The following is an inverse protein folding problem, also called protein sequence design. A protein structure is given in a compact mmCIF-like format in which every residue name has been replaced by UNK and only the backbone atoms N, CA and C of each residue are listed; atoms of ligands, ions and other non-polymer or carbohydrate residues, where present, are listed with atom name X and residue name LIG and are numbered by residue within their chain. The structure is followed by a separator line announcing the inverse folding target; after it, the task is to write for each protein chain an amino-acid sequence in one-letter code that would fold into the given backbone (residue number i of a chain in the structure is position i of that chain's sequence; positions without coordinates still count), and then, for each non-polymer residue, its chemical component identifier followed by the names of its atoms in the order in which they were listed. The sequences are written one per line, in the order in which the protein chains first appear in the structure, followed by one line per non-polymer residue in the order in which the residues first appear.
data_IF_058264432158
#
_entry.id   IF_058264432158
#
_cell.length_a   1.000
_cell.length_b   1.000
_cell.length_c   1.000
_cell.angle_alpha   90.00
_cell.angle_beta   90.00
_cell.angle_gamma   90.00
#
_symmetry.space_group_name_H-M   'P 1'
#
loop_
_entity.id
_entity.type
_entity.pdbx_description
1 polymer ?
#
# COMPACT_ATOMS: atom_id res chain seq x y z
N UNK A 1 14.26 -21.68 21.53
CA UNK A 1 12.96 -21.69 22.05
C UNK A 1 11.71 -20.49 22.32
N UNK A 2 11.94 -19.36 22.90
CA UNK A 2 10.67 -18.35 23.00
C UNK A 2 10.81 -17.93 21.61
N UNK A 3 11.62 -17.94 20.83
CA UNK A 3 11.18 -17.12 19.32
C UNK A 3 11.11 -17.70 17.96
N UNK A 4 11.21 -18.99 18.53
CA UNK A 4 10.79 -20.18 17.62
C UNK A 4 9.20 -20.12 17.19
N UNK A 5 9.06 -19.88 18.33
CA UNK A 5 7.18 -20.33 18.45
C UNK A 5 6.48 -18.63 18.32
N UNK A 6 7.20 -17.65 17.95
CA UNK A 6 6.32 -16.55 17.06
C UNK A 6 7.01 -16.71 15.76
N UNK A 7 7.76 -17.25 15.25
CA UNK A 7 7.78 -17.45 13.79
C UNK A 7 6.89 -17.51 12.95
N UNK A 8 6.81 -19.09 14.20
CA UNK A 8 5.24 -19.98 13.75
C UNK A 8 4.07 -19.64 13.42
N UNK A 9 3.79 -18.51 14.19
CA UNK A 9 2.40 -17.71 14.56
C UNK A 9 2.34 -16.64 13.44
N UNK A 10 3.70 -16.50 12.78
CA UNK A 10 3.58 -15.49 11.65
C UNK A 10 3.30 -15.98 10.52
N UNK A 11 3.46 -17.03 9.94
CA UNK A 11 3.55 -18.25 9.02
C UNK A 11 2.23 -18.74 8.54
N UNK A 12 1.35 -19.40 9.35
CA UNK A 12 0.61 -20.23 9.42
C UNK A 12 -0.99 -19.83 8.97
N UNK A 13 -1.44 -18.65 9.27
CA UNK A 13 -2.60 -18.55 9.58
C UNK A 13 -3.36 -17.75 8.01
N UNK A 14 -2.76 -17.86 7.40
CA UNK A 14 -3.10 -16.93 6.14
C UNK A 14 -3.50 -17.57 4.61
N UNK A 15 -2.72 -18.39 5.00
CA UNK A 15 -2.43 -19.19 3.56
C UNK A 15 -3.79 -19.63 3.07
N UNK A 16 -4.92 -19.84 3.22
CA UNK A 16 -6.16 -20.48 2.96
C UNK A 16 -6.57 -19.63 2.40
N UNK A 17 -6.08 -17.54 2.32
CA UNK A 17 -6.91 -17.38 1.45
C UNK A 17 -6.37 -16.73 -0.03
N UNK A 18 -6.31 -17.46 -0.74
CA UNK A 18 -5.93 -17.61 -2.12
C UNK A 18 -6.44 -16.42 -2.96
N UNK A 19 -5.82 -15.93 -3.99
CA UNK A 19 -6.25 -15.04 -5.09
C UNK A 19 -7.85 -15.42 -5.28
N UNK A 20 -7.65 -16.44 -5.34
CA UNK A 20 -9.13 -16.87 -6.11
C UNK A 20 -10.47 -16.64 -5.06
N UNK A 21 -10.20 -17.42 -3.66
CA UNK A 21 -10.71 -17.20 -2.35
C UNK A 21 -10.90 -15.41 -2.34
N UNK A 22 -9.90 -14.52 -2.21
CA UNK A 22 -10.06 -13.17 -1.74
C UNK A 22 -11.48 -12.67 -2.99
N UNK A 23 -11.07 -12.79 -3.97
CA UNK A 23 -11.91 -12.26 -5.68
C UNK A 23 -13.49 -13.06 -5.16
N UNK A 24 -13.57 -14.01 -5.03
CA UNK A 24 -14.90 -14.77 -4.63
C UNK A 24 -15.36 -14.08 -3.36
N UNK A 25 -14.44 -13.99 -2.21
CA UNK A 25 -15.11 -13.43 -1.41
C UNK A 25 -15.71 -11.71 -1.59
N UNK A 26 -14.77 -11.19 -1.79
CA UNK A 26 -15.76 -9.97 -2.31
C UNK A 26 -16.51 -9.07 -3.14
N UNK A 27 -16.20 -10.29 -3.99
CA UNK A 27 -17.93 -10.74 -5.11
C UNK A 27 -18.87 -10.78 -4.12
N UNK A 28 -19.09 -11.86 -3.23
CA UNK A 28 -20.05 -11.70 -2.23
C UNK A 28 -20.58 -10.71 -1.53
N UNK A 29 -19.63 -10.50 -1.25
CA UNK A 29 -19.53 -9.22 -0.46
C UNK A 29 -20.24 -8.19 -0.20
N UNK A 30 -19.86 -7.60 -2.43
CA UNK A 30 -20.20 -6.64 -2.99
C UNK A 30 -21.68 -6.83 -3.55
N UNK A 31 -22.23 -8.10 -3.97
CA UNK A 31 -23.78 -7.89 -4.43
C UNK A 31 -24.10 -8.41 -2.90
N UNK A 32 -23.89 -8.74 -1.45
CA UNK A 32 -24.76 -8.82 -0.53
C UNK A 32 -25.04 -10.34 -0.88
N UNK A 33 -24.89 -11.12 -1.08
CA UNK A 33 -24.88 -13.06 -1.54
C UNK A 33 -23.79 -13.15 -0.77
N UNK A 34 -23.66 -12.69 0.98
CA UNK A 34 -22.66 -13.60 1.76
C UNK A 34 -23.74 -14.33 2.46
N UNK A 35 -23.35 -15.77 1.87
CA UNK A 35 -24.24 -17.15 2.63
C UNK A 35 -23.17 -17.23 4.27
N UNK A 36 -24.10 -17.38 5.02
CA UNK A 36 -24.10 -17.89 6.23
C UNK A 36 -22.75 -18.73 6.07
N UNK A 37 -22.82 -19.87 4.96
CA UNK A 37 -21.65 -21.29 5.33
C UNK A 37 -20.23 -20.62 4.61
N UNK A 38 -20.40 -19.67 3.43
CA UNK A 38 -19.19 -19.46 2.73
C UNK A 38 -17.98 -19.10 3.69
N UNK A 39 -17.97 -18.35 5.06
CA UNK A 39 -16.61 -18.13 5.46
C UNK A 39 -16.60 -19.33 7.01
N UNK A 40 -17.86 -19.86 7.03
CA UNK A 40 -17.89 -21.20 8.52
C UNK A 40 -17.16 -22.52 7.57
N UNK A 41 -17.11 -22.56 5.87
CA UNK A 41 -16.04 -23.64 5.60
C UNK A 41 -14.88 -22.91 5.07
N UNK A 42 -14.65 -21.85 5.31
CA UNK A 42 -12.77 -21.17 5.80
C UNK A 42 -12.34 -21.77 6.93
N UNK A 43 -12.83 -22.50 7.92
CA UNK A 43 -13.05 -22.74 9.44
C UNK A 43 -12.38 -21.67 10.64
N UNK A 44 -12.80 -21.43 11.81
CA UNK A 44 -13.13 -20.91 12.71
C UNK A 44 -11.72 -20.35 13.23
N UNK A 45 -12.17 -18.68 13.07
CA UNK A 45 -11.10 -17.58 14.09
C UNK A 45 -11.73 -16.08 13.93
N UNK A 46 -10.94 -15.73 14.91
CA UNK A 46 -11.14 -14.31 14.78
C UNK A 46 -10.92 -13.77 13.28
N UNK A 47 -10.11 -13.94 12.81
CA UNK A 47 -9.72 -13.67 11.19
C UNK A 47 -10.72 -13.62 10.28
N UNK A 48 -11.70 -14.36 10.09
CA UNK A 48 -13.06 -14.46 8.99
C UNK A 48 -13.66 -13.18 9.31
N UNK A 49 -13.97 -13.05 10.87
CA UNK A 49 -14.44 -11.60 11.19
C UNK A 49 -13.72 -10.31 11.03
N UNK A 50 -12.35 -10.38 10.60
CA UNK A 50 -11.87 -9.27 9.82
C UNK A 50 -11.47 -8.99 8.73
N UNK A 51 -11.95 -9.92 8.11
CA UNK A 51 -11.65 -9.82 6.67
C UNK A 51 -13.26 -9.51 5.80
N UNK A 52 -14.28 -9.96 6.76
CA UNK A 52 -15.37 -9.65 6.36
C UNK A 52 -15.95 -8.43 6.66
N UNK A 53 -15.09 -7.55 7.82
CA UNK A 53 -15.40 -5.98 8.43
C UNK A 53 -14.36 -5.35 7.14
N UNK A 54 -13.39 -6.08 6.98
CA UNK A 54 -12.49 -5.34 6.01
C UNK A 54 -13.28 -4.97 4.48
N UNK A 55 -13.83 -6.10 3.83
CA UNK A 55 -14.76 -5.96 2.81
C UNK A 55 -16.07 -5.46 2.93
N UNK A 56 -16.37 -5.18 4.06
CA UNK A 56 -17.66 -4.16 3.92
C UNK A 56 -17.07 -2.70 4.39
N UNK A 57 -16.15 -2.50 5.02
CA UNK A 57 -15.78 -1.09 5.16
C UNK A 57 -14.77 -0.25 3.51
N UNK A 58 -14.22 -1.81 2.73
CA UNK A 58 -14.19 -1.65 1.57
C UNK A 58 -15.69 -1.09 0.74
N UNK A 59 -16.37 -1.91 0.40
CA UNK A 59 -17.82 -1.60 -0.07
C UNK A 59 -18.44 -0.28 0.22
N UNK A 60 -18.27 0.21 1.30
CA UNK A 60 -18.60 1.18 1.88
C UNK A 60 -18.48 2.49 1.21
N UNK A 61 -16.68 2.05 1.26
CA UNK A 61 -15.67 3.69 1.01
C UNK A 61 -16.24 3.13 -1.12
N UNK A 62 -16.35 2.11 -1.47
CA UNK A 62 -16.75 2.02 -3.11
C UNK A 62 -17.68 2.78 -3.50
N UNK A 63 -18.98 2.91 -2.58
CA UNK A 63 -19.94 3.10 -2.68
C UNK A 63 -19.93 3.96 -2.80
N UNK A 64 -19.65 5.01 -1.45
CA UNK A 64 -18.94 6.82 -1.42
C UNK A 64 -18.46 6.72 -3.16
N UNK A 65 -17.32 6.69 -3.40
CA UNK A 65 -16.05 6.93 -4.74
C UNK A 65 -17.11 6.66 -5.69
N UNK A 66 -18.57 5.97 -5.96
CA UNK A 66 -18.79 5.70 -6.81
C UNK A 66 -19.97 7.12 -7.21
N UNK A 67 -21.24 7.34 -5.86
CA UNK A 67 -21.22 8.39 -5.91
C UNK A 67 -20.75 9.62 -6.25
N UNK A 68 -19.41 10.05 -5.19
CA UNK A 68 -18.91 11.13 -5.22
C UNK A 68 -18.58 11.17 -6.91
N UNK A 69 -17.57 10.44 -7.88
CA UNK A 69 -16.38 10.58 -9.13
C UNK A 69 -17.85 10.02 -9.97
N UNK A 70 -19.28 9.33 -9.51
CA UNK A 70 -19.88 8.43 -11.01
C UNK A 70 -19.25 7.52 -11.60
N UNK A 71 -18.30 6.84 -11.27
CA UNK A 71 -17.77 5.68 -11.55
C UNK A 71 -18.34 4.65 -11.28
N UNK A 72 -18.72 3.29 -12.25
CA UNK A 72 -19.38 2.23 -12.34
C UNK A 72 -18.61 1.28 -10.59
N UNK A 73 -19.68 0.82 -10.04
CA UNK A 73 -18.77 0.24 -8.81
C UNK A 73 -18.72 -1.28 -9.55
N UNK A 74 -18.86 -2.03 -10.84
CA UNK A 74 -18.07 -3.36 -11.44
C UNK A 74 -16.23 -2.77 -11.74
N UNK A 75 -16.08 -1.36 -12.34
CA UNK A 75 -15.11 -1.20 -12.67
C UNK A 75 -14.38 -1.22 -11.27
N UNK A 76 -14.75 -0.38 -9.97
CA UNK A 76 -13.85 -0.15 -8.82
C UNK A 76 -13.44 -1.58 -8.62
N UNK A 77 -14.56 -2.45 -8.40
CA UNK A 77 -14.28 -3.83 -7.75
C UNK A 77 -13.45 -4.53 -8.36
N UNK A 78 -13.41 -4.43 -10.12
CA UNK A 78 -12.14 -4.78 -10.57
C UNK A 78 -10.37 -4.19 -10.50
N UNK A 79 -10.76 -3.41 -9.87
CA UNK A 79 -9.08 -2.56 -9.57
C UNK A 79 -8.92 -3.27 -8.34
N UNK A 80 -9.47 -3.56 -6.99
CA UNK A 80 -9.55 -4.21 -5.89
C UNK A 80 -9.00 -5.68 -6.29
N UNK A 81 -9.20 -6.04 -7.52
CA UNK A 81 -8.93 -7.80 -7.75
C UNK A 81 -7.85 -7.74 -8.57
N UNK A 82 -6.89 -6.94 -8.36
CA UNK A 82 -5.51 -6.90 -9.16
C UNK A 82 -4.32 -7.70 -8.04
N UNK A 83 -4.09 -8.82 -8.56
CA UNK A 83 -2.80 -9.74 -7.75
C UNK A 83 -2.27 -8.98 -6.76
N UNK A 84 -1.73 -7.65 -6.98
CA UNK A 84 -0.36 -6.69 -6.67
C UNK A 84 -1.57 -6.15 -5.18
N UNK A 85 -2.56 -5.65 -5.55
CA UNK A 85 -3.85 -5.42 -4.57
C UNK A 85 -3.79 -6.41 -3.42
N UNK A 86 -4.04 -7.63 -3.84
CA UNK A 86 -4.19 -8.81 -2.74
C UNK A 86 -2.84 -9.32 -1.99
N UNK A 87 -1.68 -9.13 -2.88
CA UNK A 87 -0.49 -9.25 -2.27
C UNK A 87 -0.20 -8.46 -1.07
N UNK A 88 -0.46 -7.20 -1.31
CA UNK A 88 -0.55 -6.08 -0.52
C UNK A 88 -1.11 -5.85 0.78
N UNK A 89 -2.56 -6.65 0.19
CA UNK A 89 -3.67 -7.60 1.91
C UNK A 89 -3.19 -7.91 2.56
N UNK A 90 -2.92 -9.20 1.16
CA UNK A 90 -1.91 -10.98 2.29
C UNK A 90 -1.18 -10.34 3.16
N UNK A 91 -0.20 -9.55 2.31
CA UNK A 91 1.44 -8.95 3.32
C UNK A 91 0.91 -8.73 4.65
N UNK A 92 -0.18 -7.93 5.08
CA UNK A 92 -0.86 -6.70 6.11
C UNK A 92 -2.17 -8.18 6.94
N UNK A 93 -1.83 -9.25 6.25
CA UNK A 93 -2.60 -10.57 6.96
C UNK A 93 -4.31 -9.78 6.87
N UNK A 94 -4.71 -9.05 5.91
CA UNK A 94 -5.64 -8.30 5.76
C UNK A 94 -6.46 -7.49 6.93
N UNK A 95 -5.37 -7.42 7.69
CA UNK A 95 -5.17 -6.06 8.75
C UNK A 95 -5.02 -4.74 8.47
N UNK A 96 -5.90 -4.10 8.03
CA UNK A 96 -6.20 -2.50 7.61
C UNK A 96 -5.57 -1.39 9.03
N UNK A 97 -5.89 -2.28 10.08
CA UNK A 97 -4.84 -1.33 11.36
C UNK A 97 -3.72 -1.66 11.87
N UNK A 98 -2.87 -2.66 11.23
CA UNK A 98 -1.58 -3.62 10.82
C UNK A 98 -0.70 -2.06 10.33
N UNK A 99 -1.88 -2.16 9.17
CA UNK A 99 -1.21 -1.60 7.73
C UNK A 99 -0.98 -0.25 8.26
N UNK A 100 -2.08 0.60 9.02
CA UNK A 100 -2.47 1.95 9.14
C UNK A 100 -1.25 2.70 10.67
N UNK A 101 -0.87 1.47 11.54
CA UNK A 101 -0.27 0.98 12.78
C UNK A 101 1.11 1.25 12.10
N UNK A 102 1.49 0.67 11.19
CA UNK A 102 3.67 0.55 10.28
C UNK A 102 3.19 1.68 9.54
N UNK A 103 2.13 2.73 8.54
CA UNK A 103 2.54 3.59 8.17
C UNK A 103 2.61 5.22 9.44
N UNK A 104 1.70 5.15 10.29
CA UNK A 104 2.27 5.70 11.50
C UNK A 104 3.25 5.91 12.00
N UNK A 105 4.06 4.76 12.41
CA UNK A 105 5.27 4.87 13.00
C UNK A 105 6.28 5.70 12.47
N UNK A 106 6.30 5.25 10.82
CA UNK A 106 6.87 5.98 9.45
C UNK A 106 6.52 7.44 9.11
N UNK A 107 5.38 7.65 9.58
CA UNK A 107 5.09 9.24 9.37
C UNK A 107 5.50 9.89 10.58
N UNK A 108 5.91 9.35 12.11
CA UNK A 108 6.46 10.01 12.84
C UNK A 108 8.00 10.49 12.83
N UNK A 109 8.52 8.81 12.33
CA UNK A 109 10.06 9.21 11.94
C UNK A 109 9.88 10.34 10.88
N UNK A 110 9.39 10.52 9.41
CA UNK A 110 9.67 11.50 8.33
C UNK A 110 9.38 12.79 9.09
N UNK A 111 8.76 13.18 9.93
CA UNK A 111 8.27 13.99 10.70
C UNK A 111 9.55 14.62 11.20
N UNK A 112 10.31 13.65 11.95
CA UNK A 112 11.47 13.69 13.07
C UNK A 112 12.87 13.76 11.75
N UNK A 113 12.72 14.20 10.65
CA UNK A 113 14.17 14.61 10.08
C UNK A 113 14.16 13.60 8.39
N UNK A 114 13.52 11.98 8.98
CA UNK A 114 13.52 11.53 7.10
C UNK A 114 13.37 12.31 5.92
N UNK A 115 12.76 13.22 5.94
CA UNK A 115 12.69 14.06 4.75
C UNK A 115 13.40 15.09 4.49
N UNK A 116 14.74 15.08 5.40
CA UNK A 116 15.95 16.50 5.08
C UNK A 116 16.64 15.04 4.20
N UNK A 117 16.74 13.94 4.92
CA UNK A 117 17.81 12.92 4.25
C UNK A 117 17.48 12.82 2.97
N UNK A 118 15.77 12.48 2.21
CA UNK A 118 15.42 12.36 1.37
C UNK A 118 15.62 13.55 0.20
N UNK A 119 15.24 14.61 0.60
CA UNK A 119 16.10 15.95 -0.06
C UNK A 119 17.77 16.29 -0.22
N UNK A 120 18.55 15.77 0.99
CA UNK A 120 20.00 15.71 0.46
C UNK A 120 20.42 14.73 -0.48
N UNK A 121 19.60 13.81 -0.23
CA UNK A 121 19.48 12.29 -1.72
C UNK A 121 19.44 12.63 -3.35
N UNK A 122 18.72 13.76 -3.05
CA UNK A 122 18.18 14.75 -4.55
C UNK A 122 18.85 15.37 -4.61
N UNK A 123 19.48 15.93 -3.96
CA UNK A 123 20.74 17.43 -4.61
C UNK A 123 22.09 16.62 -4.61
N UNK A 124 22.69 15.67 -4.68
CA UNK A 124 23.57 15.10 -4.50
C UNK A 124 24.55 14.03 -4.89
N UNK A 125 25.69 14.16 -5.53
CA UNK A 125 26.89 12.94 -5.55
C UNK A 125 27.18 11.67 -4.52
N UNK A 126 26.14 11.71 -3.64
CA UNK A 126 26.31 11.36 -2.49
C UNK A 126 26.25 9.98 -2.16
N UNK A 127 25.12 9.75 -3.34
CA UNK A 127 24.38 8.25 -3.74
C UNK A 127 25.29 7.23 -3.21
N UNK A 128 26.39 7.30 -3.97
CA UNK A 128 27.91 6.40 -3.66
C UNK A 128 28.21 6.27 -1.96
N UNK A 129 27.68 6.89 -1.32
CA UNK A 129 27.96 6.46 0.32
C UNK A 129 27.10 6.35 1.14
N UNK A 130 25.61 6.37 0.05
CA UNK A 130 24.58 5.70 0.62
C UNK A 130 24.13 4.33 0.23
N UNK A 131 24.50 4.14 -0.83
CA UNK A 131 25.03 2.56 -1.39
C UNK A 131 26.03 1.65 -0.43
N UNK A 132 27.41 2.44 0.14
CA UNK A 132 27.94 2.09 0.52
C UNK A 132 27.48 1.32 2.37
N UNK A 133 27.00 2.84 2.75
CA UNK A 133 26.12 2.42 3.89
C UNK A 133 25.17 1.28 3.91
N UNK A 134 24.29 1.51 3.06
CA UNK A 134 22.86 0.77 2.96
C UNK A 134 23.23 -0.91 2.61
N UNK A 135 24.67 -0.78 1.75
CA UNK A 135 25.13 -2.75 1.39
C UNK A 135 25.48 -2.66 3.12
N UNK A 136 26.21 -2.03 4.10
CA UNK A 136 26.69 -2.73 4.95
C UNK A 136 25.45 -2.88 6.38
N UNK A 137 24.14 -1.99 6.26
CA UNK A 137 23.05 -2.46 6.94
C UNK A 137 22.56 -3.56 6.35
N UNK A 138 22.74 -3.98 5.30
CA UNK A 138 22.04 -4.86 3.91
C UNK A 138 22.83 -6.45 4.84
N UNK A 139 24.56 -6.51 5.08
CA UNK A 139 25.09 -7.22 5.59
C UNK A 139 24.55 -7.99 6.88
N UNK A 140 24.64 -6.52 7.99
CA UNK A 140 24.34 -6.70 8.94
C UNK A 140 22.48 -7.49 8.95
N UNK A 141 21.78 -6.91 8.33
CA UNK A 141 20.34 -7.82 8.26
C UNK A 141 20.81 -9.60 8.15
N UNK A 142 21.11 -9.45 7.02
CA UNK A 142 21.50 -11.06 6.43
C UNK A 142 21.90 -11.62 7.68
N UNK A 143 22.98 -11.26 8.51
CA UNK A 143 23.26 -11.68 9.26
C UNK A 143 22.38 -12.18 10.46
N UNK A 144 21.38 -11.40 10.80
CA UNK A 144 20.70 -11.31 12.11
C UNK A 144 19.29 -11.44 11.41
N UNK A 145 18.31 -12.75 11.21
CA UNK A 145 17.00 -12.67 10.31
C UNK A 145 16.17 -12.58 11.15
N UNK A 146 15.76 -12.57 12.47
CA UNK A 146 15.02 -11.73 13.11
C UNK A 146 15.13 -10.22 12.85
N UNK A 147 16.17 -9.73 13.08
CA UNK A 147 16.28 -8.62 13.31
C UNK A 147 15.94 -7.83 11.77
N UNK A 148 16.22 -8.31 10.89
CA UNK A 148 15.55 -8.11 9.48
C UNK A 148 14.31 -8.33 9.21
N UNK A 149 13.33 -9.46 9.75
CA UNK A 149 12.11 -9.38 9.52
C UNK A 149 11.61 -7.80 10.36
N UNK A 150 11.80 -7.96 11.71
CA UNK A 150 11.41 -6.30 12.69
C UNK A 150 11.88 -5.27 11.56
N UNK A 151 12.94 -5.11 10.84
CA UNK A 151 13.68 -3.92 9.89
C UNK A 151 11.97 -4.10 8.54
N UNK A 152 11.72 -5.17 8.03
CA UNK A 152 11.10 -5.57 7.19
C UNK A 152 9.72 -4.97 7.77
N UNK A 153 9.00 -4.93 8.69
CA UNK A 153 8.15 -4.25 8.94
C UNK A 153 7.90 -2.77 8.79
N UNK A 154 9.29 -2.45 9.08
CA UNK A 154 9.59 -0.62 8.84
C UNK A 154 9.17 -0.21 7.62
N UNK A 155 10.13 -1.18 6.98
CA UNK A 155 10.35 -0.50 5.57
C UNK A 155 9.18 -1.13 4.68
N UNK A 156 8.28 -1.74 5.06
CA UNK A 156 6.78 -2.00 4.42
C UNK A 156 6.02 -0.76 4.67
N UNK A 157 6.26 -0.17 5.70
CA UNK A 157 5.39 0.90 6.35
C UNK A 157 6.37 1.77 5.74
N UNK A 158 7.36 2.04 5.29
CA UNK A 158 7.85 3.42 4.96
C UNK A 158 7.62 3.33 3.21
N UNK A 159 7.20 2.10 2.48
CA UNK A 159 7.31 2.31 0.98
C UNK A 159 5.67 2.36 0.83
N UNK A 160 4.89 1.74 1.84
CA UNK A 160 3.66 2.11 1.70
C UNK A 160 3.46 4.23 2.08
N UNK A 161 4.01 4.11 3.16
CA UNK A 161 3.97 5.70 3.43
C UNK A 161 4.39 6.59 2.13
N UNK A 162 5.68 6.03 1.80
CA UNK A 162 6.30 6.86 0.05
C UNK A 162 4.99 6.60 -0.79
N UNK A 163 4.33 5.21 -1.07
CA UNK A 163 3.15 5.33 -2.04
C UNK A 163 2.19 5.99 -1.73
N UNK A 164 1.52 6.30 -0.18
CA UNK A 164 0.44 7.62 -0.20
C UNK A 164 0.81 8.49 -0.97
N UNK A 165 2.11 8.99 -0.82
CA UNK A 165 2.09 10.45 -0.66
C UNK A 165 3.80 10.51 -2.00
N UNK A 166 3.73 10.01 -2.90
CA UNK A 166 4.13 9.85 -4.26
C UNK A 166 3.58 10.38 -5.48
N UNK A 167 3.95 11.43 -6.15
CA UNK A 167 3.19 11.71 -7.43
C UNK A 167 3.14 10.09 -8.40
N UNK A 168 1.78 9.90 -9.05
CA UNK A 168 1.43 8.29 -9.70
C UNK A 168 1.58 9.06 -11.21
N UNK A 169 2.53 8.20 -11.95
CA UNK A 169 3.07 7.68 -13.25
C UNK A 169 1.53 7.10 -14.21
N UNK A 170 1.34 6.56 -13.86
CA UNK A 170 -0.24 6.24 -14.56
C UNK A 170 0.01 4.87 -15.14
N UNK A 171 1.60 4.12 -14.60
CA UNK A 171 2.00 2.87 -14.96
C UNK A 171 1.87 1.44 -13.91
N UNK A 172 0.34 0.96 -14.13
CA UNK A 172 0.07 0.11 -12.80
C UNK A 172 1.18 -1.03 -12.38
N UNK A 173 2.14 -1.39 -13.88
CA UNK A 173 2.90 -2.67 -12.73
C UNK A 173 4.29 -1.80 -12.15
N UNK A 174 4.35 -0.58 -12.04
CA UNK A 174 5.07 0.10 -10.92
C UNK A 174 4.02 0.88 -10.15
N UNK A 175 3.47 1.33 -10.00
CA UNK A 175 2.42 2.44 -9.19
C UNK A 175 1.17 1.21 -8.44
N UNK A 176 1.83 0.20 -8.91
CA UNK A 176 0.99 -0.65 -7.82
C UNK A 176 1.73 -1.94 -7.44
N UNK A 177 3.07 -2.07 -7.56
CA UNK A 177 4.00 -3.20 -7.63
C UNK A 177 4.25 -3.18 -6.03
N UNK A 178 3.42 -4.21 -5.32
CA UNK A 178 3.58 -4.26 -3.85
C UNK A 178 4.59 -5.50 -3.85
N UNK A 179 5.48 -6.01 -4.30
CA UNK A 179 6.52 -6.74 -4.68
C UNK A 179 7.53 -6.64 -3.40
N UNK A 180 8.07 -5.52 -3.08
CA UNK A 180 9.14 -5.01 -2.41
C UNK A 180 8.49 -4.73 -1.36
N UNK A 181 7.13 -4.07 -1.04
CA UNK A 181 6.06 -4.18 0.43
C UNK A 181 5.78 -5.65 0.92
N UNK A 182 5.57 -6.79 0.05
CA UNK A 182 5.58 -8.01 0.37
C UNK A 182 6.95 -8.53 0.70
N UNK A 183 7.70 -8.50 0.11
CA UNK A 183 9.30 -9.02 0.46
C UNK A 183 10.02 -8.21 1.58
N UNK A 184 10.27 -6.82 1.89
CA UNK A 184 9.68 -6.45 3.12
C UNK A 184 9.22 -6.69 4.32
N UNK A 185 8.22 -7.83 3.96
CA UNK A 185 7.18 -8.59 5.05
C UNK A 185 7.70 -9.33 5.33
N UNK A 186 8.47 -10.13 4.69
CA UNK A 186 8.74 -11.42 4.61
C UNK A 186 10.17 -11.45 4.72
N UNK A 187 10.84 -10.43 4.93
CA UNK A 187 12.22 -10.43 5.55
C UNK A 187 13.22 -10.69 4.36
N UNK A 188 13.28 -10.70 2.97
CA UNK A 188 13.61 -10.61 1.48
C UNK A 188 13.87 -9.70 0.85
N UNK A 189 14.44 -8.43 1.75
CA UNK A 189 14.69 -7.21 0.99
C UNK A 189 15.90 -6.98 1.32
N UNK A 190 16.52 -5.79 0.62
CA UNK A 190 17.48 -5.34 0.45
C UNK A 190 17.34 -3.75 0.33
N UNK A 191 17.38 -3.03 1.03
CA UNK A 191 17.72 -1.60 1.61
C UNK A 191 18.31 -0.95 -0.16
N UNK A 192 19.63 -1.38 -0.17
CA UNK A 192 20.40 -0.79 -1.50
C UNK A 192 19.84 -0.90 -2.62
N UNK A 193 19.12 -1.87 -2.47
CA UNK A 193 17.95 -2.41 -3.96
C UNK A 193 16.59 -1.64 -3.64
N UNK A 194 16.09 -1.35 -2.56
CA UNK A 194 14.95 -0.65 -2.52
C UNK A 194 15.18 0.89 -2.93
N UNK A 195 16.07 1.39 -2.76
CA UNK A 195 15.95 3.24 -1.84
C UNK A 195 17.05 3.47 -3.47
N UNK A 196 18.44 2.58 -3.65
CA UNK A 196 19.57 3.23 -4.67
C UNK A 196 19.99 2.40 -5.88
N UNK A 197 18.67 1.11 -5.67
CA UNK A 197 18.27 1.11 -7.34
C UNK A 197 17.83 2.12 -8.40
N UNK A 198 18.08 2.29 -9.63
CA UNK A 198 17.54 2.67 -10.70
C UNK A 198 15.68 3.22 -9.86
N UNK A 199 15.03 2.09 -9.74
CA UNK A 199 14.05 1.91 -9.70
C UNK A 199 13.47 2.62 -8.47
N UNK A 200 14.18 2.86 -7.17
CA UNK A 200 14.54 3.14 -5.90
C UNK A 200 14.68 4.57 -5.86
N UNK A 201 15.61 4.97 -7.00
CA UNK A 201 15.63 6.90 -7.11
C UNK A 201 14.21 7.54 -8.25
N UNK A 202 13.71 6.08 -8.61
CA UNK A 202 12.37 6.96 -9.69
C UNK A 202 11.44 6.96 -8.09
N UNK A 203 11.22 5.73 -7.33
CA UNK A 203 10.13 6.08 -6.17
C UNK A 203 10.66 7.43 -5.57
N UNK A 204 12.25 7.39 -4.87
CA UNK A 204 12.17 8.83 -4.03
C UNK A 204 11.98 10.08 -4.50
N UNK A 205 11.78 9.83 -6.10
CA UNK A 205 11.96 11.29 -6.98
C UNK A 205 10.51 11.64 -7.02
N UNK A 206 9.05 10.21 -7.20
CA UNK A 206 7.98 10.36 -7.50
C UNK A 206 7.71 11.00 -5.58
N UNK A 207 8.08 10.52 -4.75
CA UNK A 207 7.99 11.15 -3.74
C UNK A 207 8.28 12.10 -3.08
N UNK A 208 9.16 13.18 -3.48
CA UNK A 208 9.86 14.27 -3.07
C UNK A 208 9.10 15.19 -4.24
N UNK A 209 8.61 14.77 -5.43
CA UNK A 209 7.68 15.63 -6.47
C UNK A 209 6.71 15.60 -5.78
N UNK A 210 5.64 14.42 -5.01
CA UNK A 210 4.80 15.28 -4.98
C UNK A 210 4.75 14.97 -2.99
N UNK A 211 5.41 15.21 -2.18
CA UNK A 211 5.71 15.79 -0.88
C UNK A 211 5.83 17.19 -1.24
N UNK A 212 6.69 17.64 -1.87
CA UNK A 212 7.63 19.28 -2.19
C UNK A 212 6.62 19.99 -3.05
N UNK A 213 5.44 19.35 -4.10
CA UNK A 213 4.71 20.10 -4.63
C UNK A 213 3.34 19.90 -4.13
N UNK A 214 2.91 19.05 -3.86
CA UNK A 214 1.19 18.53 -3.35
C UNK A 214 0.94 18.08 -4.16
N UNK A 215 2.11 17.25 -5.54
CA UNK A 215 1.34 17.06 -6.55
C UNK A 215 0.62 15.24 -6.21
N UNK A 216 1.44 14.77 -5.04
CA UNK A 216 0.53 13.57 -4.34
C UNK A 216 -0.15 14.25 -3.73
N UNK A 217 -1.48 13.36 -3.09
CA UNK A 217 -2.30 13.26 -2.20
C UNK A 217 -2.51 14.32 -1.00
N UNK A 218 -2.21 15.27 -0.95
CA UNK A 218 -1.53 15.96 0.54
C UNK A 218 -2.38 15.67 1.15
N UNK A 219 -3.79 14.84 1.53
CA UNK A 219 -4.82 14.91 2.55
C UNK A 219 -4.70 13.22 2.73
N UNK A 220 -3.41 12.25 2.53
CA UNK A 220 -3.86 10.59 2.60
C UNK A 220 -3.30 10.48 3.93
N UNK A 221 -4.33 10.76 4.96
CA UNK A 221 -4.57 10.42 5.98
C UNK A 221 -5.05 8.77 6.21
N UNK A 222 -4.60 8.20 7.48
CA UNK A 222 -4.42 7.43 8.03
C UNK A 222 -6.26 6.43 7.57
N UNK A 223 -7.06 6.80 6.50
CA UNK A 223 -8.00 6.07 6.47
C UNK A 223 -8.68 5.94 4.99
N UNK A 224 -9.16 4.34 5.60
CA UNK A 224 -9.68 2.91 4.48
C UNK A 224 -9.77 3.87 3.36
N UNK A 225 -10.68 4.85 2.91
CA UNK A 225 -11.33 6.06 1.89
C UNK A 225 -10.34 6.27 0.86
N UNK A 226 -8.99 6.86 1.98
CA UNK A 226 -8.32 7.49 1.41
C UNK A 226 -7.26 6.26 0.75
N UNK A 227 -6.93 5.43 1.05
CA UNK A 227 -6.17 4.50 0.67
C UNK A 227 -7.09 3.61 -1.03
N UNK A 228 -8.40 3.82 -0.78
CA UNK A 228 -9.20 3.03 -1.30
C UNK A 228 -9.54 3.90 -2.67
N UNK A 229 -9.70 5.22 -2.34
CA UNK A 229 -9.31 6.10 -3.48
C UNK A 229 -8.32 6.40 -3.97
N UNK A 230 -7.05 6.24 -3.42
CA UNK A 230 -5.62 6.44 -4.14
C UNK A 230 -5.75 4.56 -5.14
N UNK A 231 -5.92 3.58 -4.78
CA UNK A 231 -6.25 2.32 -5.52
C UNK A 231 -7.13 2.89 -6.69
N UNK A 232 -8.07 3.24 -6.44
CA UNK A 232 -8.77 3.40 -7.84
C UNK A 232 -8.15 4.73 -8.48
N UNK A 233 -7.88 5.24 -7.89
CA UNK A 233 -7.55 7.10 -8.95
C UNK A 233 -6.17 6.10 -10.36
N UNK A 234 -5.19 5.54 -9.34
CA UNK A 234 -4.11 4.80 -10.17
C UNK A 234 -5.06 3.80 -10.70
N UNK A 235 -5.48 2.54 -10.81
CA UNK A 235 -6.52 1.47 -11.92
C UNK A 235 -7.42 2.43 -12.81
N UNK A 236 -7.80 3.67 -12.56
CA UNK A 236 -8.38 4.23 -13.59
C UNK A 236 -7.78 5.08 -14.18
N UNK A 237 -6.39 5.11 -14.28
CA UNK A 237 -5.40 6.12 -15.04
C UNK A 237 -4.85 5.05 -16.22
N UNK A 238 -4.93 3.87 -16.02
CA UNK A 238 -4.68 2.88 -16.61
C UNK A 238 -6.08 2.47 -17.47
N UNK A 239 -7.03 2.42 -16.80
CA UNK A 239 -8.46 1.66 -17.58
C UNK A 239 -9.17 2.79 -18.52
N UNK A 240 -8.29 4.30 -19.12
CA UNK A 240 -8.20 4.91 -20.39
C UNK A 240 -7.71 6.10 -20.36
N UNK A 241 -6.74 6.78 -20.55
CA UNK A 241 -6.37 7.97 -20.23
C UNK A 241 -7.41 9.36 -21.32
N UNK A 242 -8.04 8.86 -22.03
CA UNK A 242 -8.46 9.22 -23.09
C UNK A 242 -10.15 9.24 -22.66
N UNK A 243 -10.36 8.57 -21.63
CA UNK A 243 -12.21 8.68 -21.43
C UNK A 243 -12.32 9.53 -20.71
N UNK A 244 -13.86 10.17 -21.58
CA UNK A 244 -14.52 11.68 -20.60
C UNK A 244 -14.71 11.51 -18.75
N UNK A 245 -14.49 10.15 -18.55
CA UNK A 245 -14.89 9.36 -17.35
C UNK A 245 -13.94 9.88 -16.31
N UNK A 246 -12.52 9.74 -17.12
CA UNK A 246 -10.99 9.41 -16.40
C UNK A 246 -11.02 11.58 -16.00
N UNK A 247 -10.78 11.93 -17.24
CA UNK A 247 -11.19 13.43 -17.29
C UNK A 247 -12.10 14.15 -16.09
N UNK A 248 -13.21 13.69 -16.26
CA UNK A 248 -14.12 14.20 -15.62
C UNK A 248 -13.66 13.60 -13.27
N UNK A 249 -13.13 12.68 -13.57
CA UNK A 249 -12.65 11.97 -12.11
C UNK A 249 -11.56 13.11 -11.65
N UNK A 250 -10.22 13.50 -12.66
CA UNK A 250 -9.38 13.77 -12.41
C UNK A 250 -9.64 15.81 -12.00
N UNK A 251 -11.02 16.16 -12.94
CA UNK A 251 -11.42 17.44 -12.60
C UNK A 251 -11.84 17.73 -11.00
N UNK A 252 -12.79 16.69 -10.86
CA UNK A 252 -13.05 16.45 -9.51
C UNK A 252 -12.35 16.57 -8.12
N UNK A 253 -11.20 15.68 -8.06
CA UNK A 253 -10.37 15.28 -8.34
C UNK A 253 -9.65 16.59 -7.88
N UNK A 254 -8.90 17.32 -8.76
CA UNK A 254 -7.97 18.63 -8.44
C UNK A 254 -9.07 19.75 -7.94
N UNK A 255 -10.40 19.82 -8.03
CA UNK A 255 -11.20 20.35 -7.33
C UNK A 255 -11.11 20.49 -5.78
N UNK A 256 -11.52 19.13 -5.25
CA UNK A 256 -11.25 18.78 -4.17
C UNK A 256 -9.94 19.41 -3.33
N UNK A 257 -8.78 19.23 -3.77
CA UNK A 257 -7.44 19.35 -3.42
C UNK A 257 -7.02 21.01 -3.48
N UNK A 258 -7.92 22.03 -4.26
CA UNK A 258 -7.69 23.23 -3.74
C UNK A 258 -8.74 23.93 -2.90
N UNK A 259 -9.88 22.98 -2.53
CA UNK A 259 -10.21 23.69 -1.43
C UNK A 259 -10.29 23.06 -0.09
N UNK A 260 -8.78 22.16 -0.06
CA UNK A 260 -8.34 21.82 1.13
C UNK A 260 -6.92 22.82 1.59
N UNK A 261 -6.34 23.26 0.63
CA UNK A 261 -5.25 23.78 0.83
C UNK A 261 -5.76 25.63 1.02
N UNK A 262 -6.93 25.89 1.09
CA UNK A 262 -7.24 27.40 1.88
C UNK A 262 -8.23 27.08 3.32
N UNK A 263 -7.82 25.96 3.91
CA UNK A 263 -7.64 26.13 5.31
C UNK A 263 -6.80 25.80 6.23
#
# INVERSE_FOLDING_TARGET
MKTEVYLEYLQTDFDFITYEVYCEAFDLVMSNQLTEGFFDDLKQSHLTGKLVKMFRDLKYNLSKISKEFRLGIPDLVSAFKQRDIYSMFKAFKFNIKLLFKAIGEVTKLVKGGLLEVFRKLYRTRVIQKIRSGALKVDEVLDKYPILKKVTGIVVAGLLLYIWLNMTFIGDLDYDFNFSDVAAALGGSFSLAALFVSPEGLMLLTLFGTGAVFGLSFPWLGKSLYNLTLAIVYTSYYKLKNDDVKYKEMLRKFKRKMKTVKLR
#
